data_IF_393412871144
#
_entry.id   IF_393412871144
#
_cell.length_a   1.000
_cell.length_b   1.000
_cell.length_c   1.000
_cell.angle_alpha   90.00
_cell.angle_beta   90.00
_cell.angle_gamma   90.00
#
_symmetry.space_group_name_H-M   'P 1'
#
loop_
_entity.id
_entity.type
_entity.pdbx_description
1 polymer ?
#
# COMPACT_ATOMS: atom_id res chain seq x y z
N UNK A 1 -2.21 -11.46 -11.97
CA UNK A 1 -0.73 -10.99 -11.80
C UNK A 1 -1.13 -10.59 -10.30
N UNK A 2 0.00 -10.75 -9.39
CA UNK A 2 -0.16 -9.78 -8.32
C UNK A 2 1.08 -9.20 -7.79
N UNK A 3 0.83 -8.11 -7.27
CA UNK A 3 2.26 -7.15 -7.08
C UNK A 3 2.09 -7.15 -5.57
N UNK A 4 2.99 -6.98 -4.82
CA UNK A 4 3.29 -6.16 -3.47
C UNK A 4 4.36 -5.27 -3.68
N UNK A 5 3.76 -4.78 -2.72
CA UNK A 5 4.99 -2.80 -2.65
C UNK A 5 4.67 -2.73 -1.35
N UNK A 6 5.79 -2.07 -0.83
CA UNK A 6 5.72 -0.93 0.21
C UNK A 6 5.33 0.46 -0.09
N UNK A 7 4.67 0.99 0.40
CA UNK A 7 3.96 2.38 -0.18
C UNK A 7 3.96 2.94 1.56
N UNK A 8 4.84 4.48 1.09
CA UNK A 8 4.59 5.48 2.49
C UNK A 8 3.36 6.92 1.48
N UNK A 9 2.64 7.02 2.50
CA UNK A 9 1.67 7.76 2.05
C UNK A 9 2.09 9.24 2.94
N UNK A 10 2.21 10.37 2.36
CA UNK A 10 2.40 11.88 2.92
C UNK A 10 1.48 12.66 2.66
N UNK A 11 1.18 13.71 4.09
CA UNK A 11 -0.02 14.84 3.87
C UNK A 11 0.66 15.54 2.63
N UNK A 12 -0.15 17.17 2.63
CA UNK A 12 0.04 17.94 1.78
C UNK A 12 1.11 18.89 1.97
N UNK A 13 1.63 18.39 3.57
CA UNK A 13 2.92 19.31 3.81
C UNK A 13 4.63 18.33 3.81
N UNK A 14 4.12 16.97 3.40
CA UNK A 14 5.30 16.29 2.95
C UNK A 14 5.22 15.18 4.25
N UNK A 15 4.29 15.48 5.43
CA UNK A 15 4.30 14.55 6.48
C UNK A 15 4.36 13.47 6.58
N UNK A 16 4.65 11.70 7.05
CA UNK A 16 4.55 10.49 6.57
C UNK A 16 3.27 10.51 7.23
N UNK A 17 2.05 10.28 6.96
CA UNK A 17 0.68 9.59 7.84
C UNK A 17 0.76 7.94 7.43
N UNK A 18 1.60 7.03 6.78
CA UNK A 18 1.54 5.92 6.97
C UNK A 18 2.53 5.35 6.37
N UNK A 19 2.31 4.16 6.79
CA UNK A 19 3.92 3.35 5.74
C UNK A 19 2.69 1.99 5.93
N UNK A 20 2.91 1.23 4.82
CA UNK A 20 1.98 0.17 4.48
C UNK A 20 2.52 -0.95 3.73
N UNK A 21 2.15 -2.52 3.41
CA UNK A 21 2.40 -3.20 2.06
C UNK A 21 1.10 -2.79 1.62
N UNK A 22 1.17 -2.48 0.48
CA UNK A 22 0.07 -2.41 -0.87
C UNK A 22 0.04 -3.68 -1.33
N UNK A 23 -1.25 -4.17 -1.88
CA UNK A 23 -0.77 -5.87 -2.78
C UNK A 23 -2.26 -5.24 -3.21
N UNK A 24 -1.81 -5.62 -4.89
CA UNK A 24 -2.53 -5.05 -5.65
C UNK A 24 -2.78 -6.67 -6.64
N UNK A 25 -3.97 -7.03 -6.73
CA UNK A 25 -4.60 -8.14 -7.55
C UNK A 25 -4.96 -7.80 -8.68
N UNK A 26 -4.68 -8.84 -9.92
CA UNK A 26 -5.64 -8.11 -11.02
C UNK A 26 -5.80 -9.77 -12.12
N UNK A 27 -7.08 -9.44 -11.93
CA UNK A 27 -7.36 -10.67 -12.80
C UNK A 27 -7.52 -10.05 -15.01
N UNK A 28 -7.88 -11.26 -15.41
CA UNK A 28 -7.60 -11.24 -17.03
C UNK A 28 -8.78 -11.53 -17.63
N UNK A 29 -9.33 -10.10 -17.84
CA UNK A 29 -11.16 -10.22 -18.09
C UNK A 29 -11.04 -9.39 -19.47
N UNK A 30 -11.90 -10.14 -20.07
CA UNK A 30 -11.92 -9.91 -21.46
C UNK A 30 -10.47 -9.89 -22.67
N UNK A 31 -9.55 -10.22 -22.16
CA UNK A 31 -7.92 -10.18 -22.92
C UNK A 31 -7.34 -9.30 -22.27
N UNK A 32 -8.09 -7.94 -21.13
CA UNK A 32 -6.89 -7.38 -20.59
C UNK A 32 -7.18 -7.55 -19.08
N UNK A 33 -5.71 -6.81 -18.38
CA UNK A 33 -5.76 -6.82 -16.84
C UNK A 33 -6.33 -5.69 -16.15
N UNK A 34 -7.10 -6.56 -15.21
CA UNK A 34 -7.80 -5.33 -14.50
C UNK A 34 -7.80 -5.17 -13.16
N UNK A 35 -7.92 -4.67 -12.12
CA UNK A 35 -7.73 -4.65 -10.87
C UNK A 35 -9.19 -5.00 -10.37
N UNK A 36 -8.94 -6.29 -9.47
CA UNK A 36 -9.27 -6.86 -9.08
C UNK A 36 -9.41 -6.67 -7.31
N UNK A 37 -8.39 -6.32 -6.69
CA UNK A 37 -8.17 -6.13 -5.48
C UNK A 37 -6.89 -5.28 -5.22
N UNK A 38 -7.34 -4.02 -4.33
CA UNK A 38 -6.62 -3.16 -3.79
C UNK A 38 -6.65 -3.64 -2.41
N UNK A 39 -5.46 -3.79 -1.53
CA UNK A 39 -5.07 -4.45 -0.26
C UNK A 39 -4.31 -4.17 0.84
N UNK A 40 -4.83 -3.39 1.94
CA UNK A 40 -3.73 -2.60 2.50
C UNK A 40 -3.49 -3.16 3.60
N UNK A 41 -1.95 -3.43 3.79
CA UNK A 41 -1.54 -4.13 5.48
C UNK A 41 -0.78 -2.91 6.17
N UNK A 42 -1.30 -1.97 7.32
CA UNK A 42 -0.45 -0.79 7.81
C UNK A 42 0.73 -1.64 8.21
N UNK A 43 2.41 -1.19 8.33
CA UNK A 43 3.29 -1.52 9.47
C UNK A 43 2.36 -1.33 10.88
N UNK A 44 3.39 -1.97 11.84
CA UNK A 44 2.79 -1.90 13.21
C UNK A 44 3.47 -0.08 13.28
N UNK A 45 2.76 0.15 14.44
CA UNK A 45 3.17 2.11 14.48
C UNK A 45 4.63 2.07 14.70
N UNK A 46 5.56 2.85 14.68
CA UNK A 46 7.06 2.87 14.52
C UNK A 46 6.37 3.59 16.14
N UNK A 47 7.61 2.37 16.53
CA UNK A 47 7.53 2.42 18.36
C UNK A 47 7.94 4.30 18.27
N UNK A 48 7.35 4.64 19.04
CA UNK A 48 7.98 6.30 19.67
C UNK A 48 9.38 6.12 20.70
N UNK A 49 10.49 6.01 19.67
CA UNK A 49 11.54 5.46 20.87
C UNK A 49 11.60 7.18 21.16
N UNK A 50 11.58 6.56 22.76
CA UNK A 50 12.03 7.74 23.99
C UNK A 50 12.75 8.87 23.83
N UNK A 51 11.98 10.09 23.72
CA UNK A 51 13.28 11.44 23.82
C UNK A 51 14.06 11.40 24.62
#
# INVERSE_FOLDING_TARGET
>A
MTEVSDAEIRDHSGKLKLRAKQILIFLKQGGAWRLHRDIWNDYAPLKSDDR
#
